data_IF_037961099682
#
_entry.id   IF_037961099682
#
_cell.length_a   1.000
_cell.length_b   1.000
_cell.length_c   1.000
_cell.angle_alpha   90.00
_cell.angle_beta   90.00
_cell.angle_gamma   90.00
#
_symmetry.space_group_name_H-M   'P 1'
#
loop_
_entity.id
_entity.type
_entity.pdbx_description
1 polymer ?
#
# COMPACT_ATOMS: atom_id res chain seq x y z
N UNK A 1 -12.42 7.82 -7.80
CA UNK A 1 -13.59 7.89 -6.49
C UNK A 1 -13.22 7.38 -5.30
N UNK A 2 -13.32 7.31 -4.25
CA UNK A 2 -12.64 6.96 -3.02
C UNK A 2 -14.24 6.69 -2.13
N UNK A 3 -14.24 5.49 -1.67
CA UNK A 3 -14.98 5.43 -0.67
C UNK A 3 -13.93 5.55 0.58
N UNK A 4 -14.89 6.03 1.74
CA UNK A 4 -14.12 6.45 3.23
C UNK A 4 -14.88 6.46 4.20
N UNK A 5 -13.82 5.79 5.43
CA UNK A 5 -14.19 6.04 6.96
C UNK A 5 -15.29 7.50 7.46
N UNK A 6 -16.76 7.22 7.39
CA UNK A 6 -17.57 8.26 8.26
C UNK A 6 -17.44 7.74 9.65
N UNK A 7 -17.66 8.48 10.53
CA UNK A 7 -17.78 9.04 11.94
C UNK A 7 -19.15 9.79 12.57
N UNK A 8 -20.29 9.52 13.16
CA UNK A 8 -20.98 10.43 13.58
C UNK A 8 -21.90 9.71 14.44
N UNK A 9 -21.68 11.10 15.39
CA UNK A 9 -22.84 10.66 16.71
C UNK A 9 -23.88 10.33 16.48
N UNK A 10 -24.58 9.33 16.97
CA UNK A 10 -26.16 9.40 17.30
C UNK A 10 -26.75 9.81 18.29
N UNK A 11 -27.93 9.83 18.47
CA UNK A 11 -28.94 10.84 19.18
C UNK A 11 -28.57 10.06 20.52
N UNK A 12 -28.11 8.59 20.73
CA UNK A 12 -27.89 7.56 21.72
C UNK A 12 -26.89 7.94 22.19
N UNK A 13 -25.87 9.07 22.09
CA UNK A 13 -24.54 9.33 22.36
C UNK A 13 -23.36 8.30 21.81
N UNK A 14 -23.71 6.82 21.31
CA UNK A 14 -23.00 6.33 20.70
C UNK A 14 -22.28 7.18 19.14
N UNK A 15 -20.96 6.66 18.68
CA UNK A 15 -20.09 7.14 17.42
C UNK A 15 -20.52 5.88 16.42
N UNK A 16 -21.09 6.35 15.37
CA UNK A 16 -21.36 5.56 14.27
C UNK A 16 -20.42 5.75 13.35
N UNK A 17 -20.33 4.04 12.64
CA UNK A 17 -18.94 3.89 12.22
C UNK A 17 -19.46 3.50 10.58
N UNK A 18 -18.65 4.12 9.88
CA UNK A 18 -19.67 3.27 8.39
C UNK A 18 -18.72 3.50 7.26
N UNK A 19 -19.11 3.29 5.94
CA UNK A 19 -18.58 3.58 4.96
C UNK A 19 -19.27 4.21 3.74
N UNK A 20 -18.79 5.38 3.40
CA UNK A 20 -19.91 6.49 2.46
C UNK A 20 -18.93 6.49 1.33
N UNK A 21 -19.43 7.12 0.26
CA UNK A 21 -18.86 7.38 -1.11
C UNK A 21 -19.33 8.67 -1.56
N UNK A 22 -18.61 9.61 -1.76
CA UNK A 22 -19.07 11.00 -2.62
C UNK A 22 -19.25 10.72 -4.13
N UNK A 23 -20.44 11.36 -4.91
CA UNK A 23 -20.58 10.74 -5.75
C UNK A 23 -21.95 12.33 -6.48
N UNK A 24 -21.40 13.16 -7.69
CA UNK A 24 -21.70 14.46 -7.96
C UNK A 24 -22.13 14.88 -6.77
N UNK A 25 -21.04 15.23 -5.80
CA UNK A 25 -21.64 16.37 -4.97
C UNK A 25 -22.59 15.57 -3.35
N UNK A 26 -23.14 14.29 -3.97
CA UNK A 26 -24.08 13.95 -2.81
C UNK A 26 -23.39 12.73 -1.81
N UNK A 27 -23.43 12.47 -1.06
CA UNK A 27 -22.85 11.72 0.11
C UNK A 27 -23.81 10.52 -0.05
N UNK A 28 -23.29 9.04 -0.62
CA UNK A 28 -23.89 8.03 -0.48
C UNK A 28 -23.40 6.96 0.72
N UNK A 29 -24.26 6.57 1.69
CA UNK A 29 -23.51 5.58 2.33
C UNK A 29 -23.37 4.14 1.75
N UNK A 30 -22.55 3.64 2.07
CA UNK A 30 -21.89 2.29 1.19
C UNK A 30 -22.41 0.96 1.99
N UNK A 31 -22.14 1.49 3.67
CA UNK A 31 -21.98 0.05 4.68
C UNK A 31 -21.60 0.69 6.13
N UNK A 32 -22.63 -0.08 6.64
CA UNK A 32 -22.78 0.13 8.22
C UNK A 32 -21.90 -0.69 8.43
N UNK A 33 -20.90 -0.42 9.53
CA UNK A 33 -19.88 -1.08 9.98
C UNK A 33 -20.72 -1.16 11.53
N UNK A 34 -20.66 -0.38 12.51
CA UNK A 34 -21.22 -0.45 13.69
C UNK A 34 -21.64 0.58 14.60
N UNK A 35 -21.87 0.75 15.98
CA UNK A 35 -22.00 2.25 16.95
C UNK A 35 -20.92 1.10 17.52
N UNK A 36 -19.69 2.74 18.76
CA UNK A 36 -19.23 2.24 19.60
C UNK A 36 -19.53 3.39 20.33
N UNK A 37 -19.61 2.55 21.92
CA UNK A 37 -19.80 3.58 22.93
C UNK A 37 -18.62 3.82 23.74
N UNK A 38 -17.80 3.09 23.59
CA UNK A 38 -16.13 3.43 24.18
C UNK A 38 -15.48 4.27 23.38
N UNK A 39 -14.10 4.59 23.55
CA UNK A 39 -12.80 4.51 22.22
C UNK A 39 -12.01 3.46 22.05
N UNK A 40 -12.17 2.38 22.92
CA UNK A 40 -11.92 1.16 22.35
C UNK A 40 -12.84 0.35 21.71
N UNK A 41 -13.89 0.36 21.41
CA UNK A 41 -14.87 -0.39 20.68
C UNK A 41 -14.40 0.63 19.49
N UNK A 42 -14.81 2.23 19.70
CA UNK A 42 -14.16 3.23 18.51
C UNK A 42 -13.10 2.68 17.61
N UNK A 43 -11.97 2.06 18.19
CA UNK A 43 -10.23 1.93 16.89
C UNK A 43 -10.70 0.90 16.63
N UNK A 44 -11.42 -0.17 17.13
CA UNK A 44 -12.12 -1.51 16.71
C UNK A 44 -12.94 -1.73 15.78
N UNK A 45 -14.04 -0.55 15.58
CA UNK A 45 -14.70 -0.44 14.01
C UNK A 45 -14.10 0.40 13.18
N UNK A 46 -13.47 1.10 12.99
CA UNK A 46 -12.43 2.07 12.49
C UNK A 46 -11.95 1.31 12.35
N UNK A 47 -10.69 0.51 12.59
CA UNK A 47 -9.91 -0.79 11.75
C UNK A 47 -10.75 -1.56 11.16
N UNK A 48 -11.64 -1.99 11.25
CA UNK A 48 -12.54 -2.79 10.47
C UNK A 48 -13.35 -2.30 9.23
N UNK A 49 -13.50 -0.90 9.58
CA UNK A 49 -13.88 -0.09 8.06
C UNK A 49 -13.16 0.08 7.15
N UNK A 50 -11.53 0.74 7.44
CA UNK A 50 -10.30 0.49 7.23
C UNK A 50 -10.01 -0.97 6.21
N UNK A 51 -10.32 -2.41 6.97
CA UNK A 51 -9.33 -2.78 6.53
C UNK A 51 -10.73 -4.09 5.05
N UNK A 52 -12.41 -3.25 5.47
CA UNK A 52 -13.01 -3.44 4.33
C UNK A 52 -13.05 -2.22 3.20
N UNK A 53 -12.60 -1.36 3.57
CA UNK A 53 -12.21 -0.26 2.28
C UNK A 53 -10.72 -0.62 1.47
N UNK A 54 -10.36 -1.10 2.05
CA UNK A 54 -8.73 -2.02 1.42
C UNK A 54 -8.65 -2.91 0.90
N UNK A 55 -9.57 -4.04 1.39
CA UNK A 55 -10.02 -5.49 1.06
C UNK A 55 -11.18 -5.50 -0.41
N UNK A 56 -11.58 -4.37 -0.65
CA UNK A 56 -12.32 -3.83 -1.86
C UNK A 56 -11.23 -3.54 -3.17
N UNK A 57 -10.14 -3.31 -2.75
CA UNK A 57 -8.96 -3.50 -3.22
C UNK A 57 -8.51 -4.48 -3.56
N UNK A 58 -8.79 -5.58 -2.95
CA UNK A 58 -8.17 -7.48 -2.78
C UNK A 58 -8.64 -7.94 -3.85
N UNK A 59 -9.72 -8.03 -4.02
CA UNK A 59 -10.68 -8.62 -5.22
C UNK A 59 -10.27 -8.40 -6.70
N UNK A 60 -9.00 -7.94 -6.83
CA UNK A 60 -8.10 -8.28 -7.80
C UNK A 60 -6.58 -9.46 -7.69
N UNK A 61 -6.86 -10.26 -6.52
CA UNK A 61 -5.96 -10.99 -6.44
C UNK A 61 -6.60 -11.98 -5.07
N UNK A 62 -7.42 -13.26 -6.00
CA UNK A 62 -7.46 -14.22 -4.38
C UNK A 62 -6.74 -14.98 -3.92
N UNK A 63 -6.08 -14.40 -3.21
CA UNK A 63 -5.47 -15.06 -1.92
C UNK A 63 -6.68 -15.76 -0.58
N UNK A 64 -7.20 -17.21 -0.92
CA UNK A 64 -7.65 -17.92 -0.22
C UNK A 64 -7.36 -17.64 1.51
N UNK A 65 -8.51 -17.26 2.17
CA UNK A 65 -8.38 -16.33 3.94
C UNK A 65 -7.30 -18.26 4.38
N UNK A 66 -6.14 -17.53 4.85
CA UNK A 66 -5.81 -18.65 5.51
C UNK A 66 -6.34 -19.08 7.02
N UNK A 67 -6.45 -19.98 6.92
CA UNK A 67 -7.40 -20.74 8.03
C UNK A 67 -6.73 -20.53 9.69
N UNK A 68 -7.24 -20.34 10.41
CA UNK A 68 -6.95 -19.27 11.80
C UNK A 68 -6.42 -20.41 12.74
N UNK A 69 -4.94 -21.23 12.65
CA UNK A 69 -4.28 -22.17 13.62
C UNK A 69 -3.98 -21.72 15.12
N UNK A 70 -4.05 -22.42 16.33
CA UNK A 70 -4.04 -22.12 17.54
C UNK A 70 -2.29 -21.30 17.83
N UNK A 71 -2.17 -20.79 19.04
CA UNK A 71 -0.83 -19.81 19.10
C UNK A 71 0.20 -20.78 19.93
N UNK A 72 0.81 -21.78 19.02
CA UNK A 72 1.89 -22.30 19.04
C UNK A 72 3.39 -21.43 19.30
N UNK A 73 4.04 -21.47 19.95
CA UNK A 73 5.64 -20.18 20.39
C UNK A 73 5.51 -19.81 18.91
N UNK A 74 5.93 -18.36 19.08
CA UNK A 74 5.89 -17.54 17.91
C UNK A 74 6.80 -17.88 16.89
N UNK A 75 6.87 -18.29 15.45
CA UNK A 75 8.15 -17.92 14.81
C UNK A 75 7.73 -16.96 13.56
N UNK A 76 7.03 -15.74 14.44
CA UNK A 76 7.10 -14.79 13.60
C UNK A 76 8.09 -14.02 13.53
N UNK A 77 8.92 -13.11 13.99
CA UNK A 77 9.93 -12.57 13.86
C UNK A 77 10.99 -13.39 12.33
N UNK A 78 11.24 -14.77 12.56
CA UNK A 78 11.75 -15.79 11.74
C UNK A 78 11.37 -15.45 10.28
N UNK A 79 9.87 -15.55 10.07
CA UNK A 79 8.83 -15.40 9.06
C UNK A 79 8.99 -14.02 8.73
N UNK A 80 8.91 -13.03 9.12
CA UNK A 80 8.88 -11.10 9.12
C UNK A 80 10.41 -11.26 8.34
N UNK A 81 11.91 -11.96 8.62
CA UNK A 81 12.80 -11.56 8.70
C UNK A 81 13.27 -12.43 7.13
N UNK A 82 12.82 -13.01 7.23
CA UNK A 82 12.83 -14.30 6.06
C UNK A 82 11.66 -13.47 4.79
N UNK A 83 10.43 -12.78 4.76
CA UNK A 83 9.95 -12.21 3.78
C UNK A 83 10.42 -10.63 3.42
N UNK A 84 11.06 -10.25 4.55
CA UNK A 84 11.76 -8.78 4.22
C UNK A 84 13.37 -8.95 3.55
N UNK A 85 13.64 -10.44 3.59
CA UNK A 85 14.84 -10.83 2.90
C UNK A 85 14.38 -10.95 1.14
N UNK A 86 13.38 -11.35 0.96
CA UNK A 86 12.93 -12.03 -0.15
C UNK A 86 12.32 -10.66 -0.85
N UNK A 87 12.21 -9.67 -0.14
CA UNK A 87 11.28 -8.03 -0.91
C UNK A 87 12.42 -7.43 -0.87
N UNK A 88 13.56 -7.14 -0.34
CA UNK A 88 14.80 -6.60 0.09
C UNK A 88 15.69 -7.52 -1.49
N UNK A 89 15.59 -8.40 -1.77
CA UNK A 89 16.18 -8.93 -2.81
C UNK A 89 15.41 -8.98 -4.40
N UNK A 90 14.21 -9.25 -4.43
CA UNK A 90 13.32 -8.87 -5.60
C UNK A 90 13.81 -7.24 -5.68
N UNK A 91 13.60 -6.29 -4.83
CA UNK A 91 13.81 -5.38 -4.82
C UNK A 91 15.12 -4.29 -5.25
N UNK A 92 16.22 -5.16 -5.13
CA UNK A 92 17.57 -5.16 -5.98
C UNK A 92 17.65 -5.92 -7.25
N UNK A 93 17.08 -7.05 -7.33
CA UNK A 93 17.14 -7.72 -8.62
C UNK A 93 16.08 -7.24 -9.59
N UNK A 94 15.31 -5.97 -9.23
CA UNK A 94 14.60 -5.11 -10.38
C UNK A 94 15.73 -3.69 -10.61
N UNK A 95 17.05 -3.26 -9.77
CA UNK A 95 17.84 -2.50 -9.63
C UNK A 95 17.12 -0.98 -8.91
N UNK A 96 16.16 -1.57 -8.40
CA UNK A 96 15.50 -0.63 -7.24
C UNK A 96 16.32 0.26 -6.62
N UNK A 97 17.53 -0.38 -6.23
CA UNK A 97 18.84 -0.02 -5.30
C UNK A 97 19.39 1.85 -5.83
N UNK A 98 19.24 1.82 -7.16
CA UNK A 98 19.41 3.30 -7.81
C UNK A 98 19.24 4.47 -7.37
N UNK A 99 17.95 4.29 -6.18
CA UNK A 99 17.58 4.65 -5.73
C UNK A 99 18.14 4.88 -4.62
N UNK A 100 18.91 5.34 -3.86
CA UNK A 100 19.77 5.30 -3.10
C UNK A 100 18.89 6.34 -1.44
N UNK A 101 17.90 5.09 -1.39
CA UNK A 101 17.23 6.28 -0.20
C UNK A 101 16.60 5.00 0.66
N UNK A 102 17.02 4.31 1.73
CA UNK A 102 16.26 3.24 2.66
C UNK A 102 14.85 3.73 3.50
N UNK A 103 14.69 4.79 3.64
CA UNK A 103 13.48 4.77 4.60
C UNK A 103 12.33 4.77 2.99
N UNK A 104 12.60 5.08 1.46
CA UNK A 104 11.89 4.61 0.50
C UNK A 104 11.28 3.63 0.38
N UNK A 105 13.11 2.50 0.56
CA UNK A 105 12.84 1.07 0.26
C UNK A 105 11.71 0.54 1.54
N UNK A 106 11.91 1.03 2.48
CA UNK A 106 10.96 0.55 3.95
C UNK A 106 9.08 0.73 3.54
N UNK A 107 9.36 2.40 3.05
CA UNK A 107 8.00 2.42 2.91
C UNK A 107 7.08 1.55 1.43
N UNK A 108 8.17 1.53 0.77
CA UNK A 108 7.67 -0.16 -0.54
C UNK A 108 7.43 -0.83 0.01
N UNK A 109 8.53 -1.74 0.72
CA UNK A 109 8.02 -3.15 1.08
C UNK A 109 7.03 -3.04 2.64
N UNK A 110 6.73 -2.12 3.64
CA UNK A 110 5.50 -1.97 3.86
C UNK A 110 4.05 -1.96 3.54
N UNK A 111 4.09 -1.17 2.17
CA UNK A 111 2.63 -0.78 1.55
C UNK A 111 3.04 -2.69 0.51
N UNK A 112 3.42 -3.26 0.78
CA UNK A 112 3.25 -4.08 -0.45
C UNK A 112 3.05 -5.30 0.64
N UNK A 113 3.20 -5.24 1.79
CA UNK A 113 3.08 -6.46 2.81
C UNK A 113 1.56 -6.02 3.75
N UNK A 114 1.01 -4.55 3.64
CA UNK A 114 -0.20 -4.34 4.04
C UNK A 114 -0.13 -2.67 3.27
N UNK A 115 -1.48 -2.58 2.45
CA UNK A 115 -1.77 -1.80 1.50
C UNK A 115 -2.39 -0.36 2.39
N UNK A 116 -1.53 0.09 3.35
CA UNK A 116 -2.49 1.08 4.56
C UNK A 116 -1.79 2.69 4.30
N UNK A 117 -2.29 3.41 5.08
CA UNK A 117 -2.23 4.87 4.83
C UNK A 117 -0.06 4.99 4.65
N UNK A 118 0.58 5.97 4.37
CA UNK A 118 1.98 6.57 4.21
C UNK A 118 2.15 6.32 5.90
N UNK A 119 1.61 7.13 6.48
CA UNK A 119 1.72 7.16 8.34
C UNK A 119 1.70 5.61 9.25
N UNK A 120 0.94 5.00 8.70
CA UNK A 120 0.88 3.79 8.99
C UNK A 120 1.55 2.96 8.78
N UNK A 121 2.49 2.80 7.92
CA UNK A 121 3.65 2.36 7.38
C UNK A 121 4.45 2.48 8.64
N UNK A 122 4.31 2.83 9.54
CA UNK A 122 5.48 2.92 10.80
C UNK A 122 5.13 1.59 11.86
N UNK A 123 3.46 1.52 11.62
CA UNK A 123 3.20 0.40 12.55
C UNK A 123 3.42 -0.65 12.02
N UNK A 124 3.31 -1.12 10.76
CA UNK A 124 3.73 -2.26 9.94
C UNK A 124 5.07 -2.57 10.32
N UNK A 125 5.97 -1.94 9.78
CA UNK A 125 7.69 -1.91 10.33
C UNK A 125 7.69 -2.50 11.43
N UNK A 126 7.45 -1.47 12.55
CA UNK A 126 7.28 -2.55 14.15
C UNK A 126 7.20 -3.49 14.38
N UNK A 127 5.95 -4.31 13.54
CA UNK A 127 5.19 -5.46 13.75
C UNK A 127 6.17 -6.38 12.91
N UNK A 128 6.77 -5.73 12.14
CA UNK A 128 7.71 -7.27 11.42
C UNK A 128 9.20 -6.84 12.11
N UNK A 129 9.07 -6.05 13.01
CA UNK A 129 10.87 -6.25 13.74
C UNK A 129 11.52 -5.10 13.13
N UNK A 130 11.31 -4.58 11.98
CA UNK A 130 12.29 -3.62 10.82
C UNK A 130 12.53 -2.20 11.99
N UNK A 131 13.42 -1.28 11.90
CA UNK A 131 13.30 0.18 12.39
C UNK A 131 12.49 0.87 11.13
N UNK A 132 11.49 1.48 12.02
CA UNK A 132 10.53 1.97 11.60
C UNK A 132 10.84 3.80 11.85
N UNK A 133 10.83 4.23 10.55
CA UNK A 133 11.12 6.25 10.75
C UNK A 133 10.44 6.89 11.65
N UNK A 134 10.52 7.93 12.11
CA UNK A 134 10.12 8.82 12.44
C UNK A 134 8.84 9.42 11.47
N UNK A 135 8.13 9.97 12.02
CA UNK A 135 7.11 10.44 10.78
C UNK A 135 7.17 11.89 10.35
N UNK A 136 8.08 13.13 10.46
CA UNK A 136 8.59 13.65 9.75
C UNK A 136 10.37 13.00 8.34
N UNK A 137 10.58 12.05 9.04
CA UNK A 137 11.69 11.27 8.69
C UNK A 137 10.96 10.65 7.31
N UNK A 138 9.85 10.38 7.20
CA UNK A 138 8.73 9.51 6.25
C UNK A 138 8.47 10.95 5.22
N UNK A 139 8.05 11.94 5.84
CA UNK A 139 7.32 12.44 5.04
C UNK A 139 8.56 13.74 3.86
N UNK A 140 10.00 13.61 4.57
CA UNK A 140 10.80 13.95 3.95
C UNK A 140 11.41 12.97 2.88
N UNK A 141 11.20 12.09 3.31
CA UNK A 141 11.65 10.81 1.98
C UNK A 141 10.92 11.16 0.73
N UNK A 142 9.38 11.34 1.34
CA UNK A 142 8.45 11.72 0.21
C UNK A 142 8.43 12.46 -0.14
N UNK A 143 8.88 13.74 -0.07
CA UNK A 143 9.13 14.95 -0.84
C UNK A 143 10.55 14.73 -1.48
N UNK A 144 11.61 14.28 -0.73
CA UNK A 144 13.20 13.82 -2.08
C UNK A 144 12.35 12.68 -3.49
N UNK A 145 11.50 11.87 -2.96
CA UNK A 145 11.17 11.17 -4.08
C UNK A 145 10.78 12.05 -5.49
N UNK A 146 9.69 13.02 -5.17
CA UNK A 146 9.78 13.85 -6.30
C UNK A 146 10.74 14.37 -6.52
N UNK A 147 11.48 15.19 -5.91
CA UNK A 147 12.96 16.21 -6.44
C UNK A 147 13.66 15.30 -6.92
N UNK A 148 14.13 14.14 -6.18
CA UNK A 148 14.73 12.97 -7.04
C UNK A 148 13.95 12.28 -8.29
N UNK A 149 13.03 12.67 -8.37
CA UNK A 149 12.13 12.05 -9.95
C UNK A 149 12.28 10.74 -9.97
N UNK A 150 11.81 10.12 -8.53
CA UNK A 150 12.23 8.64 -8.38
C UNK A 150 11.05 7.93 -9.30
N UNK A 151 9.99 8.01 -9.49
CA UNK A 151 9.02 7.67 -10.45
C UNK A 151 10.14 7.53 -12.03
N UNK A 152 10.97 8.17 -12.45
CA UNK A 152 11.00 8.09 -14.11
C UNK A 152 12.59 6.81 -13.76
N UNK A 153 13.22 7.01 -12.76
CA UNK A 153 14.21 6.00 -12.19
C UNK A 153 13.66 4.51 -12.26
N UNK A 154 12.52 4.48 -11.24
CA UNK A 154 11.55 3.27 -11.32
C UNK A 154 11.38 2.59 -12.27
N UNK A 155 10.79 3.37 -13.37
CA UNK A 155 10.20 3.15 -14.71
C UNK A 155 11.16 2.60 -15.62
N UNK A 156 12.29 3.38 -15.28
CA UNK A 156 13.79 2.83 -16.25
C UNK A 156 14.29 1.51 -15.64
N UNK A 157 14.28 1.14 -14.68
CA UNK A 157 14.54 0.41 -14.08
C UNK A 157 13.59 -1.14 -14.53
N UNK A 158 11.88 -0.56 -14.46
CA UNK A 158 11.36 -1.97 -14.77
C UNK A 158 11.09 -1.71 -16.45
N UNK A 159 11.46 -1.11 -16.50
CA UNK A 159 12.02 -1.09 -18.30
C UNK A 159 12.93 -2.15 -19.08
N UNK A 160 13.85 -1.84 -18.37
CA UNK A 160 15.39 -3.00 -18.72
C UNK A 160 15.49 -4.04 -18.13
N UNK A 161 14.59 -4.56 -16.79
CA UNK A 161 14.44 -5.32 -16.42
C UNK A 161 13.37 -6.20 -16.97
N UNK A 162 12.47 -5.83 -17.83
CA UNK A 162 11.20 -6.24 -18.87
C UNK A 162 11.86 -6.37 -20.06
N UNK A 163 12.57 -5.71 -20.69
CA UNK A 163 13.15 -5.88 -22.02
C UNK A 163 14.37 -6.44 -21.73
N UNK A 164 15.27 -7.33 -21.01
CA UNK A 164 16.37 -7.96 -20.77
C UNK A 164 15.95 -9.29 -21.25
N UNK A 165 15.36 -10.69 -21.60
CA UNK A 165 14.61 -11.43 -22.34
C UNK A 165 13.82 -10.83 -23.51
N UNK A 166 14.21 -10.03 -24.44
CA UNK A 166 14.17 -9.23 -25.54
C UNK A 166 12.53 -8.24 -25.84
N UNK A 167 12.02 -8.03 -26.52
CA UNK A 167 11.32 -6.65 -26.77
C UNK A 167 9.62 -7.38 -26.14
N UNK A 168 9.50 -6.27 -25.55
CA UNK A 168 7.87 -6.73 -24.78
C UNK A 168 7.17 -5.45 -25.29
N UNK A 169 6.07 -6.35 -25.61
CA UNK A 169 4.69 -5.06 -25.97
C UNK A 169 3.92 -4.92 -24.55
N UNK A 170 4.39 -3.42 -24.20
CA UNK A 170 3.61 -3.39 -22.97
C UNK A 170 1.99 -1.98 -23.02
N UNK A 171 1.15 -2.60 -23.02
CA UNK A 171 0.13 -1.59 -22.98
C UNK A 171 -0.54 -1.41 -21.75
N UNK A 172 0.11 -0.43 -20.32
CA UNK A 172 -1.00 -0.24 -19.31
C UNK A 172 -1.81 0.39 -19.97
N UNK A 173 -3.56 0.07 -19.64
CA UNK A 173 -4.47 0.92 -19.46
C UNK A 173 -4.49 1.45 -17.72
N UNK A 174 -4.76 2.58 -17.43
CA UNK A 174 -5.12 2.77 -16.18
C UNK A 174 -6.05 4.30 -16.34
N UNK A 175 -6.85 4.16 -15.64
CA UNK A 175 -8.06 5.12 -15.78
C UNK A 175 -7.94 6.88 -15.30
N UNK A 176 -6.66 7.08 -15.01
CA UNK A 176 -5.85 8.29 -14.62
C UNK A 176 -4.87 8.51 -15.97
N UNK A 177 -5.07 9.60 -16.55
CA UNK A 177 -3.90 9.59 -18.10
C UNK A 177 -2.83 10.21 -17.66
N UNK A 178 -1.81 8.96 -17.50
CA UNK A 178 -0.36 9.39 -17.36
C UNK A 178 -0.30 8.08 -18.75
N UNK A 179 -0.35 8.27 -19.59
CA UNK A 179 0.34 7.68 -21.00
C UNK A 179 1.81 7.45 -20.71
N UNK A 180 2.42 6.20 -20.64
CA UNK A 180 3.71 6.10 -20.67
C UNK A 180 4.12 5.26 -22.53
N UNK A 181 5.12 6.33 -23.00
CA UNK A 181 5.31 5.86 -24.71
C UNK A 181 6.93 5.57 -24.80
N UNK A 182 7.16 3.98 -24.72
CA UNK A 182 8.06 3.24 -24.95
C UNK A 182 8.33 3.44 -26.44
N UNK A 183 9.31 4.30 -27.00
CA UNK A 183 9.33 4.25 -28.70
C UNK A 183 10.74 3.81 -28.88
N UNK A 184 11.52 2.87 -29.63
CA UNK A 184 12.36 2.32 -30.40
C UNK A 184 12.32 2.42 -32.10
N UNK A 185 12.79 3.21 -32.12
CA UNK A 185 13.18 3.37 -33.95
C UNK A 185 14.03 2.20 -33.93
N UNK A 186 13.77 0.96 -34.90
CA UNK A 186 14.63 0.13 -34.84
C UNK A 186 15.74 0.80 -36.53
N UNK A 187 16.60 0.20 -36.25
CA UNK A 187 17.64 0.15 -37.36
C UNK A 187 17.23 0.71 -38.55
N UNK A 188 17.86 1.87 -39.38
CA UNK A 188 17.82 1.95 -40.67
C UNK A 188 19.26 0.81 -41.21
N UNK A 189 18.43 -0.40 -41.66
CA UNK A 189 19.03 -0.73 -43.21
C UNK A 189 18.06 -1.36 -44.13
#
# INVERSE_FOLDING_TARGET
>A
MSPFVRKSKTASGAIQVQIAEKRNGQRKILEHIGSAHDEAELAVLVNLANQRLHGVQDDMLPLEPAERRPPGPVVERSAAELLWSVLAGAYRRLGFDRVDEEVFALLVGARLVEPTSKVDTIRVLSELGLPAPHRNTLYNCLRRCIEGDYRSQIATACWQHATTAGSVALVMHGSDHTAFRGHRRGPTA
#
